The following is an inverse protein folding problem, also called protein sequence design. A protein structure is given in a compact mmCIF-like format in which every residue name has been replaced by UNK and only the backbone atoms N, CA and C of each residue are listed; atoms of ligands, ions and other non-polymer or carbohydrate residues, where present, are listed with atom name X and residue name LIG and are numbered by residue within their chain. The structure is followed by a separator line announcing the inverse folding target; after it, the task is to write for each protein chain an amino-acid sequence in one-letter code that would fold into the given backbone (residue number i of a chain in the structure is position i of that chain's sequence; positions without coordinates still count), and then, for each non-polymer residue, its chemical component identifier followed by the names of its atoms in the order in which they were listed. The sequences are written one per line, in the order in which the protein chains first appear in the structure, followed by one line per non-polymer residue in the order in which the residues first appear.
data_IF_121698720782
#
_entry.id   IF_121698720782
#
_cell.length_a   1.000
_cell.length_b   1.000
_cell.length_c   1.000
_cell.angle_alpha   90.00
_cell.angle_beta   90.00
_cell.angle_gamma   90.00
#
_symmetry.space_group_name_H-M   'P 1'
#
loop_
_entity.id
_entity.type
_entity.pdbx_description
1 polymer ?
#
# COMPACT_ATOMS: atom_id res chain seq x y z
N UNK A 1 -41.96 -1.64 19.68
CA UNK A 1 -40.30 -0.90 19.50
C UNK A 1 -40.12 -0.88 18.12
N UNK A 2 -39.51 0.04 17.87
CA UNK A 2 -39.34 0.57 15.96
C UNK A 2 -37.94 0.63 16.25
N UNK A 3 -37.06 0.20 16.68
CA UNK A 3 -35.77 0.25 16.64
C UNK A 3 -34.74 -0.71 16.90
N UNK A 4 -35.80 -2.35 17.33
CA UNK A 4 -34.73 -2.94 17.51
C UNK A 4 -34.13 -3.87 16.25
N UNK A 5 -35.25 -4.69 14.85
CA UNK A 5 -34.57 -4.73 13.88
C UNK A 5 -33.27 -4.09 13.44
N UNK A 6 -33.87 -2.85 13.06
CA UNK A 6 -32.81 -2.23 11.86
C UNK A 6 -31.34 -2.12 12.80
N UNK A 7 -31.47 -1.57 14.13
CA UNK A 7 -30.15 -1.55 14.87
C UNK A 7 -29.37 -2.99 15.13
N UNK A 8 -30.05 -3.86 14.94
CA UNK A 8 -29.56 -5.49 14.73
C UNK A 8 -29.09 -5.59 13.77
N UNK A 9 -29.66 -5.55 12.37
CA UNK A 9 -28.70 -5.87 11.39
C UNK A 9 -28.32 -4.62 10.99
N UNK A 10 -27.67 -3.87 11.20
CA UNK A 10 -26.70 -2.74 11.21
C UNK A 10 -25.50 -3.68 11.92
N UNK A 11 -25.62 -3.57 13.33
CA UNK A 11 -24.95 -4.01 13.55
C UNK A 11 -24.33 -5.52 13.37
N UNK A 12 -24.67 -5.96 12.94
CA UNK A 12 -24.45 -7.42 12.54
C UNK A 12 -23.87 -7.14 10.90
N UNK A 13 -23.97 -6.57 9.80
CA UNK A 13 -23.21 -5.93 8.87
C UNK A 13 -22.10 -5.33 8.66
N UNK A 14 -21.79 -4.29 10.08
CA UNK A 14 -20.35 -4.23 10.42
C UNK A 14 -19.81 -5.11 11.03
N UNK A 15 -19.80 -5.98 11.64
CA UNK A 15 -19.17 -6.89 12.42
C UNK A 15 -19.12 -8.25 11.30
N UNK A 16 -19.56 -8.58 10.49
CA UNK A 16 -19.52 -9.00 8.90
C UNK A 16 -18.54 -8.56 8.36
N UNK A 17 -18.62 -6.74 8.07
CA UNK A 17 -17.97 -6.34 7.37
C UNK A 17 -16.12 -6.07 7.88
N UNK A 18 -16.31 -6.13 9.21
CA UNK A 18 -15.26 -5.88 10.09
C UNK A 18 -13.94 -7.53 9.62
N UNK A 19 -15.27 -8.63 10.50
CA UNK A 19 -14.46 -9.53 9.89
C UNK A 19 -13.75 -10.01 8.62
N UNK A 20 -14.36 -9.74 7.69
CA UNK A 20 -14.44 -9.91 6.21
C UNK A 20 -13.09 -8.57 5.63
N UNK A 21 -12.69 -7.51 6.15
CA UNK A 21 -11.82 -6.55 5.96
C UNK A 21 -10.36 -7.64 7.19
N UNK A 22 -10.93 -7.73 7.85
CA UNK A 22 -9.40 -8.89 9.27
C UNK A 22 -9.07 -9.91 7.91
N UNK A 23 -10.26 -10.95 8.23
CA UNK A 23 -9.84 -12.74 7.91
C UNK A 23 -9.83 -12.40 6.35
N UNK A 24 -10.65 -11.82 5.52
CA UNK A 24 -10.60 -12.23 3.96
C UNK A 24 -9.61 -11.42 3.26
N UNK A 25 -9.65 -10.07 3.78
CA UNK A 25 -8.75 -9.28 2.44
C UNK A 25 -7.16 -8.93 3.43
N UNK A 26 -6.16 -9.87 3.78
CA UNK A 26 -4.89 -9.57 4.26
C UNK A 26 -4.45 -8.74 3.44
N UNK A 27 -3.42 -7.86 4.28
CA UNK A 27 -2.71 -6.55 2.96
C UNK A 27 -3.09 -6.00 2.69
N UNK A 28 -4.76 -5.29 3.64
CA UNK A 28 -5.18 -4.47 3.32
C UNK A 28 -5.41 -3.36 4.41
N UNK A 29 -4.76 -1.92 4.37
CA UNK A 29 -4.85 -1.21 4.99
C UNK A 29 -4.04 -1.58 6.36
N UNK A 30 -3.42 -2.86 6.22
CA UNK A 30 -2.60 -3.75 7.30
C UNK A 30 -1.59 -3.02 8.10
N UNK A 31 -1.44 -2.79 9.25
CA UNK A 31 -0.24 -2.00 10.06
C UNK A 31 0.47 -3.54 10.86
N UNK A 32 1.48 -3.84 9.71
CA UNK A 32 2.42 -4.72 10.22
C UNK A 32 3.76 -4.13 11.24
N UNK A 33 4.00 -2.88 11.37
CA UNK A 33 4.97 -2.64 12.68
C UNK A 33 4.14 -1.46 12.89
N UNK A 34 4.99 -0.86 14.18
CA UNK A 34 4.39 0.39 14.58
C UNK A 34 5.39 1.33 14.56
N UNK A 35 7.13 0.44 14.64
CA UNK A 35 8.06 1.02 15.22
C UNK A 35 9.40 0.20 14.46
N UNK A 36 9.68 0.79 13.21
CA UNK A 36 9.24 2.14 12.13
C UNK A 36 7.95 1.73 11.74
N UNK A 37 7.04 2.56 11.78
CA UNK A 37 5.42 2.31 10.93
C UNK A 37 5.61 1.59 9.85
N UNK A 38 5.23 0.30 9.49
CA UNK A 38 5.01 0.22 8.45
C UNK A 38 3.39 -0.45 8.07
N UNK A 39 2.72 0.06 6.94
CA UNK A 39 1.40 -0.30 6.61
C UNK A 39 1.71 -1.16 5.78
N UNK A 40 0.98 -2.03 4.62
CA UNK A 40 0.44 -2.53 3.87
C UNK A 40 -0.26 -3.00 2.97
N UNK A 41 -0.77 -2.36 1.63
CA UNK A 41 -2.03 -2.51 1.24
C UNK A 41 -1.68 -3.11 -0.62
N UNK A 42 -2.83 -3.43 -0.65
CA UNK A 42 -3.05 -4.57 -2.06
C UNK A 42 -3.30 -3.88 -2.97
N UNK A 43 -3.44 -2.46 -3.10
CA UNK A 43 -4.19 -1.56 -4.42
C UNK A 43 -3.16 -2.30 -5.03
N UNK A 44 -3.71 -2.32 -6.59
CA UNK A 44 -2.94 -2.80 -7.55
C UNK A 44 -3.53 -1.99 -8.58
N UNK A 45 -3.95 -1.14 -8.65
CA UNK A 45 -4.79 -1.11 -10.19
C UNK A 45 -5.18 1.06 -9.22
N UNK A 46 -5.85 1.94 -10.03
CA UNK A 46 -6.43 3.04 -10.27
C UNK A 46 -7.47 3.23 -8.97
N UNK A 47 -8.56 2.45 -9.33
CA UNK A 47 -9.41 2.41 -7.91
C UNK A 47 -8.94 2.29 -6.69
N UNK A 48 -7.73 0.98 -6.43
CA UNK A 48 -7.66 0.69 -5.36
C UNK A 48 -6.49 2.09 -4.71
N UNK A 49 -5.71 1.74 -5.83
CA UNK A 49 -4.79 3.35 -4.97
C UNK A 49 -5.18 4.78 -4.88
N UNK A 50 -6.88 4.70 -5.41
CA UNK A 50 -7.55 5.86 -5.17
C UNK A 50 -8.07 5.93 -3.70
N UNK A 51 -8.61 4.55 -3.52
CA UNK A 51 -9.39 4.14 -1.95
C UNK A 51 -7.64 4.32 -1.03
N UNK A 52 -6.52 3.88 -1.78
CA UNK A 52 -5.67 3.81 -0.47
C UNK A 52 -5.32 5.58 -0.55
N UNK A 53 -5.11 6.29 -0.99
CA UNK A 53 -5.03 7.46 -1.06
C UNK A 53 -6.23 8.65 0.02
N UNK A 54 -7.08 8.29 0.10
CA UNK A 54 -8.51 8.95 1.20
C UNK A 54 -8.08 8.24 1.95
N UNK A 55 -7.90 6.85 2.06
CA UNK A 55 -7.69 6.25 3.53
C UNK A 55 -6.42 6.94 4.27
N UNK A 56 -5.47 7.29 3.59
CA UNK A 56 -4.06 7.65 4.10
C UNK A 56 -4.67 9.20 4.79
N UNK A 57 -5.21 10.09 3.46
CA UNK A 57 -5.78 11.32 4.10
C UNK A 57 -6.41 11.23 5.38
N UNK A 58 -7.63 10.18 5.52
CA UNK A 58 -8.15 10.75 6.56
C UNK A 58 -8.08 10.07 7.65
N UNK A 59 -6.97 9.14 8.15
CA UNK A 59 -6.30 8.56 8.91
C UNK A 59 -4.86 9.37 9.26
N UNK A 60 -4.65 9.95 8.85
CA UNK A 60 -2.88 10.90 8.98
C UNK A 60 -3.65 12.03 7.92
N UNK A 61 -4.10 12.91 7.93
CA UNK A 61 -4.18 14.29 7.87
C UNK A 61 -3.15 15.40 7.56
N UNK A 62 -2.38 15.60 6.49
CA UNK A 62 -1.30 16.86 6.45
C UNK A 62 -0.23 16.01 6.39
N UNK A 63 -0.15 14.64 6.62
CA UNK A 63 1.22 14.00 6.40
C UNK A 63 1.63 13.35 4.90
N UNK A 64 2.58 13.53 4.95
CA UNK A 64 3.58 12.48 3.63
C UNK A 64 4.40 11.47 3.96
N UNK A 65 4.11 10.57 3.04
CA UNK A 65 4.61 9.11 3.48
C UNK A 65 5.67 8.61 2.20
N UNK A 66 6.69 7.56 2.82
CA UNK A 66 7.49 6.94 2.41
C UNK A 66 7.08 5.50 1.62
N UNK A 67 6.86 5.46 0.64
CA UNK A 67 6.46 4.69 -0.73
C UNK A 67 7.21 3.44 -0.89
N UNK A 68 6.54 2.06 -0.39
CA UNK A 68 7.77 1.20 -1.37
C UNK A 68 6.38 0.49 -2.32
N UNK A 69 6.84 0.74 -3.58
CA UNK A 69 6.30 -0.05 -4.69
C UNK A 69 7.04 -1.36 -5.30
N UNK A 70 5.67 -2.56 -5.65
CA UNK A 70 5.88 -3.42 -6.27
C UNK A 70 4.80 -3.53 -7.13
N UNK A 71 5.07 -3.78 -8.60
CA UNK A 71 3.63 -3.55 -9.41
C UNK A 71 3.92 -4.84 -10.70
N UNK A 72 2.87 -5.22 -11.05
CA UNK A 72 2.77 -5.90 -12.66
C UNK A 72 2.85 -5.22 -13.22
N UNK A 73 3.45 -5.64 -14.17
CA UNK A 73 4.24 -4.93 -15.83
C UNK A 73 2.77 -4.63 -16.61
N UNK A 74 1.52 -5.51 -16.52
CA UNK A 74 0.04 -5.30 -16.88
C UNK A 74 -0.50 -4.49 -16.45
N UNK A 75 -0.26 -3.99 -15.55
CA UNK A 75 -0.98 -2.59 -14.90
C UNK A 75 -0.90 -1.27 -15.22
N UNK A 76 -1.72 -0.46 -14.85
CA UNK A 76 -1.96 1.10 -15.42
C UNK A 76 -0.84 2.12 -13.93
N UNK A 77 0.55 1.42 -13.95
CA UNK A 77 1.32 2.00 -13.02
C UNK A 77 1.45 3.64 -12.99
N UNK A 78 1.61 3.72 -13.91
CA UNK A 78 1.37 5.68 -14.49
C UNK A 78 0.50 6.22 -13.95
N UNK A 79 -0.45 5.69 -14.38
CA UNK A 79 -1.62 6.25 -13.45
C UNK A 79 -2.16 6.14 -12.20
N UNK A 80 -1.48 5.56 -11.34
CA UNK A 80 -1.23 4.23 -10.31
C UNK A 80 -0.70 5.36 -9.30
N UNK A 81 1.08 5.94 -9.95
CA UNK A 81 1.89 6.76 -9.53
C UNK A 81 1.14 7.94 -9.41
N UNK A 82 0.88 8.55 -10.65
CA UNK A 82 0.43 9.96 -10.55
C UNK A 82 -0.36 10.54 -9.25
N UNK A 83 -1.65 9.48 -9.22
CA UNK A 83 -2.78 9.14 -8.25
C UNK A 83 -2.33 9.76 -6.27
N UNK A 84 -1.38 8.76 -6.40
CA UNK A 84 -0.48 8.82 -5.04
C UNK A 84 0.28 10.29 -4.59
N UNK A 85 1.26 10.42 -6.04
CA UNK A 85 1.65 11.65 -5.81
C UNK A 85 1.63 12.43 -4.97
N UNK A 86 0.62 13.29 -4.65
CA UNK A 86 0.43 14.20 -3.34
C UNK A 86 0.67 13.76 -2.36
N UNK A 87 0.39 12.56 -1.90
CA UNK A 87 1.14 11.76 -0.65
C UNK A 87 2.50 11.53 -0.10
N UNK A 88 3.14 11.99 -1.22
CA UNK A 88 4.87 10.93 -1.44
C UNK A 88 5.98 11.89 -1.00
N UNK A 89 6.29 11.60 -0.07
CA UNK A 89 8.14 12.04 0.31
C UNK A 89 8.98 11.34 -0.31
N UNK A 90 9.03 10.18 -0.82
CA UNK A 90 9.85 9.32 -1.66
C UNK A 90 9.48 7.66 -2.00
N UNK A 91 9.97 7.47 -3.24
CA UNK A 91 9.53 6.32 -2.90
C UNK A 91 10.91 5.21 -3.52
N UNK A 92 10.64 3.70 -2.95
CA UNK A 92 11.30 2.90 -3.00
C UNK A 92 10.80 1.84 -3.84
N UNK A 93 11.65 1.53 -5.13
CA UNK A 93 10.99 -0.05 -5.58
C UNK A 93 11.22 -0.73 -5.72
N UNK A 94 10.47 -2.12 -5.70
CA UNK A 94 10.79 -3.33 -5.72
C UNK A 94 10.42 -4.43 -7.22
N UNK A 95 11.22 -5.26 -7.32
CA UNK A 95 10.61 -5.74 -8.68
C UNK A 95 10.00 -7.54 -7.79
N UNK A 96 8.40 -7.25 -7.41
CA UNK A 96 8.14 -8.70 -7.41
C UNK A 96 8.55 -9.88 -8.00
N UNK A 97 8.70 -10.57 -7.25
CA UNK A 97 8.90 -12.23 -7.27
C UNK A 97 7.51 -12.86 -8.31
N UNK A 98 7.86 -12.49 -9.50
CA UNK A 98 6.80 -12.75 -10.63
C UNK A 98 7.62 -12.35 -12.14
N UNK A 99 7.09 -13.90 -13.05
CA UNK A 99 7.18 -13.19 -14.29
C UNK A 99 7.00 -11.98 -15.48
N UNK A 100 5.53 -11.56 -14.69
CA UNK A 100 5.09 -10.71 -15.12
C UNK A 100 5.13 -9.27 -14.76
N UNK A 101 5.83 -9.35 -13.26
CA UNK A 101 6.39 -8.18 -12.43
C UNK A 101 7.42 -7.35 -13.33
N UNK A 102 6.81 -5.46 -13.19
CA UNK A 102 7.56 -4.46 -13.88
C UNK A 102 8.78 -4.40 -13.28
N UNK A 103 9.59 -4.34 -13.97
CA UNK A 103 11.24 -4.12 -12.46
C UNK A 103 11.26 -2.72 -12.23
N UNK A 104 11.98 -3.14 -11.11
CA UNK A 104 12.12 -1.68 -10.39
C UNK A 104 12.60 -0.91 -10.88
N UNK A 105 13.49 -0.85 -11.51
CA UNK A 105 14.56 -0.05 -12.66
C UNK A 105 13.75 1.23 -13.12
N UNK A 106 12.78 0.14 -14.15
CA UNK A 106 11.60 1.02 -14.77
C UNK A 106 10.72 1.73 -13.90
N UNK A 107 10.12 0.98 -12.94
CA UNK A 107 9.26 1.86 -12.03
C UNK A 107 10.18 3.31 -11.11
N UNK A 108 11.10 3.04 -10.78
CA UNK A 108 11.97 4.29 -10.32
C UNK A 108 12.29 5.36 -11.09
N UNK A 109 12.30 5.35 -12.39
CA UNK A 109 12.64 5.64 -13.70
C UNK A 109 11.56 6.87 -14.09
N UNK A 110 10.31 5.87 -13.80
CA UNK A 110 9.16 7.18 -13.90
C UNK A 110 8.89 8.02 -13.12
N UNK A 111 8.92 7.67 -12.00
CA UNK A 111 8.69 8.33 -10.89
C UNK A 111 9.26 9.48 -10.77
N UNK A 112 11.18 9.19 -10.58
CA UNK A 112 11.99 10.58 -11.07
C UNK A 112 11.58 11.36 -11.51
N UNK A 113 11.01 11.03 -13.06
CA UNK A 113 10.53 11.99 -14.14
C UNK A 113 9.59 12.77 -13.81
N UNK A 114 8.68 12.32 -12.86
CA UNK A 114 7.26 13.20 -12.45
C UNK A 114 7.93 14.17 -11.16
N UNK A 115 9.09 13.55 -10.56
CA UNK A 115 9.51 14.68 -9.98
C UNK A 115 9.31 14.36 -8.54
N UNK A 116 9.82 13.42 -8.02
CA UNK A 116 9.84 12.40 -6.76
C UNK A 116 11.00 11.80 -6.81
N UNK A 117 11.63 11.76 -5.48
CA UNK A 117 12.80 10.60 -5.40
C UNK A 117 12.34 9.18 -5.43
N UNK A 118 13.03 8.35 -6.36
CA UNK A 118 13.15 7.09 -6.15
C UNK A 118 14.22 6.22 -6.07
N UNK A 119 14.38 5.15 -5.41
CA UNK A 119 15.64 4.57 -5.31
C UNK A 119 15.11 3.06 -5.02
N UNK A 120 15.66 2.23 -6.68
CA UNK A 120 15.75 0.68 -6.79
C UNK A 120 16.13 0.17 -5.33
N UNK A 121 15.26 -1.02 -4.86
CA UNK A 121 15.94 -2.11 -4.37
C UNK A 121 15.90 -3.05 -4.88
N UNK A 122 17.04 -4.15 -4.49
CA UNK A 122 17.26 -4.95 -5.20
C UNK A 122 16.29 -6.29 -5.01
N UNK A 123 15.52 -6.04 -3.76
CA UNK A 123 14.37 -7.23 -3.20
C UNK A 123 13.76 -6.81 -2.24
N UNK A 124 12.92 -7.65 -1.79
CA UNK A 124 11.67 -7.31 -0.82
C UNK A 124 12.65 -7.39 0.05
N UNK A 125 13.95 -8.05 0.91
CA UNK A 125 14.61 -8.30 2.27
C UNK A 125 15.07 -6.85 2.54
N UNK A 126 15.30 -5.71 1.23
CA UNK A 126 16.20 -4.56 1.74
C UNK A 126 15.41 -3.25 2.42
N UNK A 127 13.80 -3.82 2.14
CA UNK A 127 12.98 -3.11 2.76
C UNK A 127 13.15 -2.65 3.77
N UNK A 128 13.16 -3.70 5.21
CA UNK A 128 13.80 -3.48 6.50
C UNK A 128 14.72 -2.25 6.62
N UNK A 129 15.93 -1.98 5.64
CA UNK A 129 17.13 -0.98 5.86
C UNK A 129 16.92 0.00 5.45
N UNK A 130 15.95 0.42 5.09
CA UNK A 130 14.86 1.52 4.46
C UNK A 130 13.74 2.18 4.86
N UNK A 131 13.34 1.29 5.90
CA UNK A 131 12.39 1.85 6.98
C UNK A 131 12.69 3.51 7.25
N UNK A 132 11.60 4.74 7.00
CA UNK A 132 11.94 5.48 8.00
C UNK A 132 11.62 5.50 9.21
N UNK A 133 12.17 6.30 10.45
CA UNK A 133 11.70 6.37 11.83
C UNK A 133 10.78 7.42 12.30
N UNK A 134 11.35 8.64 11.04
CA UNK A 134 10.22 9.96 10.78
C UNK A 134 9.03 10.30 10.48
N UNK A 135 8.83 9.24 9.47
CA UNK A 135 7.69 9.22 8.15
C UNK A 135 7.02 7.89 8.18
N UNK A 136 6.29 8.62 7.90
CA UNK A 136 5.23 6.68 7.39
C UNK A 136 5.80 6.24 6.39
N UNK A 137 5.77 4.96 6.50
CA UNK A 137 6.06 3.77 5.42
C UNK A 137 5.05 3.27 5.14
N UNK A 138 4.75 3.33 3.76
CA UNK A 138 3.13 2.44 3.15
C UNK A 138 4.02 1.79 1.96
N UNK A 139 3.73 0.27 1.57
CA UNK A 139 3.86 -0.77 1.11
C UNK A 139 2.39 -0.89 0.31
N UNK A 140 2.63 -1.18 -1.07
CA UNK A 140 1.58 -1.14 -1.95
C UNK A 140 2.17 -1.68 -3.45
N UNK A 141 0.98 -1.76 -4.51
CA UNK A 141 1.09 -1.92 -5.89
C UNK A 141 0.77 -3.37 -6.58
N UNK A 142 0.91 -4.34 -5.48
CA UNK A 142 0.60 -5.57 -5.82
C UNK A 142 0.24 -6.39 -4.44
N UNK A 143 -0.59 -7.63 -4.96
CA UNK A 143 -0.94 -8.82 -3.97
C UNK A 143 0.56 -9.68 -3.79
N UNK A 144 1.17 -9.47 -4.88
CA UNK A 144 2.34 -10.81 -5.08
C UNK A 144 3.46 -10.15 -3.95
N UNK A 145 3.56 -8.95 -4.13
CA UNK A 145 4.55 -7.60 -3.66
C UNK A 145 4.34 -8.27 -2.19
N UNK A 146 2.97 -7.26 -1.90
CA UNK A 146 2.73 -7.50 -0.37
C UNK A 146 2.82 -8.63 0.14
N UNK A 147 2.47 -9.93 -0.52
CA UNK A 147 3.10 -11.45 0.40
C UNK A 147 4.11 -12.02 0.29
N UNK A 148 4.75 -11.14 -0.53
CA UNK A 148 6.27 -11.80 -0.44
C UNK A 148 7.06 -10.93 1.08
N UNK A 149 7.00 -9.52 1.16
CA UNK A 149 6.93 -8.95 2.22
C UNK A 149 6.57 -9.10 3.40
N UNK A 150 5.24 -9.76 3.63
CA UNK A 150 4.40 -10.57 4.60
C UNK A 150 5.49 -11.60 5.43
N UNK A 151 5.98 -12.47 4.14
CA UNK A 151 6.80 -13.47 4.48
C UNK A 151 8.18 -13.55 5.07
N UNK A 152 8.90 -12.35 4.37
CA UNK A 152 9.95 -11.69 4.99
C UNK A 152 9.86 -11.29 6.89
N UNK A 153 9.13 -11.02 7.36
CA UNK A 153 8.13 -10.64 8.34
C UNK A 153 9.26 -8.71 8.96
N UNK A 154 9.16 -8.24 8.32
CA UNK A 154 9.70 -7.19 8.67
C UNK A 154 8.93 -6.43 9.71
#
# INVERSE_FOLDING_TARGET
DKTGPKSEKTDLNDRIKSALEEAVWPGRMEIVSKEPFLLVDGAHNSNGVDALKESLMQMYPGEKFCFFMGVMADKDYDVMIREILPLAEEFYTVTPDSDRALQASHLADFIRKEGVEATELSGVDEIRKHLKRDTKNVAFGSLYFIGELKQHRI
#
